data_IF_957685220290
#
_entry.id   IF_957685220290
#
_cell.length_a   1.000
_cell.length_b   1.000
_cell.length_c   1.000
_cell.angle_alpha   90.00
_cell.angle_beta   90.00
_cell.angle_gamma   90.00
#
_symmetry.space_group_name_H-M   'P 1'
#
loop_
_entity.id
_entity.type
_entity.pdbx_description
1 polymer ?
#
# COMPACT_ATOMS: atom_id res chain seq x y z
N UNK A 1 27.11 -33.87 23.67
CA UNK A 1 26.94 -32.53 23.64
C UNK A 1 27.33 -31.66 24.61
N UNK A 2 28.79 -30.90 24.93
CA UNK A 2 29.22 -30.36 25.84
C UNK A 2 28.27 -29.01 26.16
N UNK A 3 28.51 -28.60 28.14
CA UNK A 3 27.96 -27.45 27.96
C UNK A 3 28.33 -25.80 27.29
N UNK A 4 28.96 -26.19 27.31
CA UNK A 4 29.99 -25.27 25.95
C UNK A 4 28.83 -25.40 24.76
N UNK A 5 28.98 -26.23 24.15
CA UNK A 5 28.19 -26.15 22.86
C UNK A 5 26.81 -25.80 23.34
N UNK A 6 25.93 -26.30 23.86
CA UNK A 6 25.13 -25.78 24.58
C UNK A 6 24.30 -24.13 24.12
N UNK A 7 25.13 -23.93 25.27
CA UNK A 7 25.36 -22.41 25.63
C UNK A 7 25.60 -21.53 24.43
N UNK A 8 26.28 -22.30 23.22
CA UNK A 8 26.54 -21.94 22.35
C UNK A 8 25.86 -21.91 21.14
N UNK A 9 25.09 -22.68 21.17
CA UNK A 9 23.93 -22.96 20.49
C UNK A 9 22.53 -21.77 20.77
N UNK A 10 22.62 -22.13 22.14
CA UNK A 10 21.29 -20.70 22.51
C UNK A 10 21.79 -19.50 22.36
N UNK A 11 23.22 -18.97 22.90
CA UNK A 11 23.35 -17.74 22.34
C UNK A 11 23.00 -17.54 20.66
N UNK A 12 23.62 -18.55 19.73
CA UNK A 12 23.40 -18.50 18.35
C UNK A 12 22.02 -18.19 17.78
N UNK A 13 21.47 -18.94 18.98
CA UNK A 13 19.47 -19.39 18.65
C UNK A 13 18.97 -17.83 18.91
N UNK A 14 19.23 -17.10 20.39
CA UNK A 14 19.06 -16.06 20.76
C UNK A 14 19.26 -14.81 19.87
N UNK A 15 20.32 -14.87 19.52
CA UNK A 15 20.80 -13.78 18.12
C UNK A 15 19.71 -14.34 17.13
N UNK A 16 19.67 -14.83 16.32
CA UNK A 16 19.07 -15.31 15.50
C UNK A 16 17.25 -14.49 15.63
N UNK A 17 16.82 -15.26 16.58
CA UNK A 17 15.39 -14.77 16.94
C UNK A 17 15.34 -13.01 17.40
N UNK A 18 16.27 -12.55 17.65
CA UNK A 18 16.26 -10.97 18.13
C UNK A 18 16.28 -10.35 16.97
N UNK A 19 17.59 -10.62 15.96
CA UNK A 19 17.41 -10.09 14.50
C UNK A 19 15.85 -10.42 13.88
N UNK A 20 15.71 -11.76 13.48
CA UNK A 20 13.97 -11.66 13.28
C UNK A 20 12.71 -11.09 13.45
N UNK A 21 13.33 -10.75 14.64
CA UNK A 21 11.57 -9.50 15.82
C UNK A 21 12.31 -8.45 15.58
N UNK A 22 13.59 -7.72 15.32
CA UNK A 22 14.14 -6.42 14.88
C UNK A 22 14.12 -6.51 13.52
N UNK A 23 14.00 -7.05 12.50
CA UNK A 23 13.65 -7.03 11.21
C UNK A 23 11.92 -6.89 10.96
N UNK A 24 11.32 -7.91 11.59
CA UNK A 24 9.92 -7.61 11.25
C UNK A 24 9.76 -6.58 11.88
N UNK A 25 9.72 -6.42 12.84
CA UNK A 25 9.13 -4.48 13.75
C UNK A 25 9.71 -3.74 12.93
N UNK A 26 10.61 -3.51 12.32
CA UNK A 26 10.83 -2.59 11.15
C UNK A 26 10.81 -2.63 10.22
N UNK A 27 10.35 -3.83 9.43
CA UNK A 27 9.33 -4.20 8.61
C UNK A 27 7.80 -3.78 8.57
N UNK A 28 7.41 -3.84 9.65
CA UNK A 28 5.67 -3.20 10.28
C UNK A 28 5.59 -1.92 10.41
N UNK A 29 7.41 -1.09 10.64
CA UNK A 29 7.17 0.38 10.80
C UNK A 29 7.40 1.07 9.57
N UNK A 30 8.04 -0.01 8.89
CA UNK A 30 8.72 0.39 7.33
C UNK A 30 7.72 1.01 5.98
N UNK A 31 7.02 1.96 6.65
CA UNK A 31 6.95 2.55 5.24
C UNK A 31 5.49 3.38 5.32
N UNK A 32 5.65 4.88 5.45
CA UNK A 32 4.48 5.59 5.08
C UNK A 32 4.06 4.91 3.72
N UNK A 33 2.35 4.30 3.57
CA UNK A 33 1.86 3.94 2.65
C UNK A 33 1.51 5.19 2.23
N UNK A 34 1.68 6.32 1.28
CA UNK A 34 0.60 7.45 1.01
C UNK A 34 -0.41 6.91 -0.34
N UNK A 35 -1.16 7.03 -0.23
CA UNK A 35 -1.84 6.92 -1.59
C UNK A 35 -2.20 8.37 -2.63
N UNK A 36 -1.31 8.05 -3.59
CA UNK A 36 -1.60 9.70 -3.93
C UNK A 36 -2.99 8.85 -5.25
N UNK A 37 -3.47 10.09 -5.69
CA UNK A 37 -5.03 9.76 -6.41
C UNK A 37 -4.62 11.20 -7.84
N UNK A 38 -3.88 10.48 -8.60
CA UNK A 38 -3.62 11.36 -9.91
C UNK A 38 -4.94 11.50 -10.69
N UNK A 39 -5.54 12.54 -11.55
CA UNK A 39 -6.43 12.62 -12.07
C UNK A 39 -5.80 13.61 -13.36
N UNK A 40 -5.85 13.21 -14.81
CA UNK A 40 -5.63 14.24 -15.82
C UNK A 40 -4.09 14.65 -15.84
N UNK A 41 -3.29 13.81 -14.87
CA UNK A 41 -1.67 14.18 -14.43
C UNK A 41 -1.25 15.29 -13.39
N UNK A 42 -3.14 15.55 -12.84
CA UNK A 42 -2.70 16.57 -11.38
C UNK A 42 -3.17 15.97 -10.29
N UNK A 43 -2.27 16.00 -9.10
CA UNK A 43 -2.25 15.04 -7.86
C UNK A 43 -3.95 15.98 -7.46
N UNK A 44 -4.87 14.86 -7.28
CA UNK A 44 -6.09 15.43 -6.61
C UNK A 44 -6.70 15.17 -5.14
N UNK A 45 -5.71 13.94 -5.08
CA UNK A 45 -5.80 13.89 -3.24
C UNK A 45 -4.63 12.59 -3.20
N UNK A 46 -4.09 12.81 -1.55
CA UNK A 46 -2.88 12.55 -1.23
C UNK A 46 -3.40 11.44 1.01
N UNK A 47 -3.50 10.85 0.61
CA UNK A 47 -3.96 9.86 1.72
C UNK A 47 -2.95 9.42 2.29
N UNK A 48 -2.77 8.86 4.08
CA UNK A 48 -1.98 8.70 4.22
C UNK A 48 -2.52 7.32 5.05
N UNK A 49 -2.34 6.06 4.41
CA UNK A 49 -3.09 5.07 4.76
C UNK A 49 -2.69 3.97 6.03
N UNK A 50 -1.43 4.74 6.49
CA UNK A 50 -1.26 4.40 8.00
C UNK A 50 -1.76 4.63 8.91
N UNK A 51 -2.64 6.36 8.72
CA UNK A 51 -3.58 6.84 9.47
C UNK A 51 -5.15 6.39 9.45
N UNK A 52 -5.39 5.82 8.37
CA UNK A 52 -7.15 5.42 7.96
C UNK A 52 -6.79 4.42 9.12
N UNK A 53 -8.31 5.01 9.98
CA UNK A 53 -8.91 3.97 11.29
C UNK A 53 -9.72 3.33 10.86
N UNK A 54 -11.02 3.95 9.50
CA UNK A 54 -12.23 3.95 9.47
C UNK A 54 -12.28 3.45 7.71
N UNK A 55 -12.54 2.82 7.17
CA UNK A 55 -13.08 2.34 5.77
C UNK A 55 -13.84 3.47 5.49
N UNK A 56 -13.69 4.23 4.16
CA UNK A 56 -14.07 5.36 3.56
C UNK A 56 -14.59 5.72 1.46
N UNK A 57 -15.41 5.94 1.01
CA UNK A 57 -15.07 6.25 -0.19
C UNK A 57 -15.03 7.62 -0.46
N UNK A 58 -14.28 7.97 -1.59
CA UNK A 58 -13.84 8.84 -2.45
C UNK A 58 -14.66 8.91 -3.41
N UNK A 59 -15.57 10.02 -3.84
CA UNK A 59 -16.30 9.59 -5.32
C UNK A 59 -15.29 10.72 -6.22
N UNK A 60 -14.78 10.63 -7.16
CA UNK A 60 -13.97 11.25 -8.27
C UNK A 60 -14.93 11.59 -9.44
N UNK A 61 -15.52 12.42 -9.78
CA UNK A 61 -16.70 13.29 -10.74
C UNK A 61 -16.13 13.98 -11.69
N UNK A 62 -15.26 13.31 -12.74
CA UNK A 62 -14.60 14.79 -13.68
C UNK A 62 -15.51 14.37 -14.82
N UNK A 63 -15.27 15.65 -15.75
CA UNK A 63 -15.44 15.42 -17.50
C UNK A 63 -14.73 13.90 -17.73
N UNK A 64 -14.00 13.76 -17.56
CA UNK A 64 -13.45 11.95 -18.13
C UNK A 64 -14.65 11.09 -17.38
N UNK A 65 -15.03 10.91 -16.25
CA UNK A 65 -16.22 10.05 -16.24
C UNK A 65 -16.10 9.74 -14.44
N UNK A 66 -16.67 9.17 -14.15
CA UNK A 66 -16.95 8.74 -12.46
C UNK A 66 -15.98 7.62 -11.74
N UNK A 67 -15.41 7.60 -10.93
CA UNK A 67 -14.75 6.40 -9.88
C UNK A 67 -14.87 6.53 -8.89
N UNK A 68 -15.40 5.13 -8.16
CA UNK A 68 -15.28 5.69 -6.16
C UNK A 68 -14.21 4.64 -6.33
N UNK A 69 -13.29 5.41 -5.19
CA UNK A 69 -12.26 5.05 -4.34
C UNK A 69 -11.98 4.67 -3.24
N UNK A 70 -12.30 2.98 -3.05
CA UNK A 70 -12.17 3.00 -1.54
C UNK A 70 -11.02 2.61 -0.83
N UNK A 71 -11.35 3.74 0.57
CA UNK A 71 -9.80 3.69 1.19
C UNK A 71 -9.85 3.21 2.60
N UNK A 72 -9.29 1.73 2.83
CA UNK A 72 -9.33 0.73 4.01
C UNK A 72 -7.44 1.26 4.77
N UNK A 73 -7.83 0.92 6.06
CA UNK A 73 -6.33 1.00 6.34
C UNK A 73 -5.39 -0.03 5.91
N UNK A 74 -4.54 0.54 5.78
CA UNK A 74 -3.67 -0.25 4.46
C UNK A 74 -3.74 -0.58 3.28
N UNK A 75 -4.94 -0.31 2.46
CA UNK A 75 -5.08 -0.51 1.40
C UNK A 75 -5.87 0.18 0.89
N UNK A 76 -6.23 0.67 -0.60
CA UNK A 76 -6.58 1.72 -2.13
C UNK A 76 -7.00 1.16 -2.64
N UNK A 77 -8.70 0.94 -3.16
CA UNK A 77 -9.31 -0.04 -4.53
C UNK A 77 -9.89 0.89 -5.29
N UNK A 78 -10.12 0.82 -6.60
CA UNK A 78 -11.17 1.64 -7.24
C UNK A 78 -12.59 0.43 -7.59
N UNK A 79 -13.34 0.86 -6.49
CA UNK A 79 -14.77 0.17 -6.02
C UNK A 79 -15.56 -0.09 -7.73
N UNK A 80 -15.69 1.20 -7.98
CA UNK A 80 -16.64 1.76 -9.43
C UNK A 80 -16.09 2.30 -9.93
N UNK A 81 -16.39 2.23 -11.00
CA UNK A 81 -16.17 3.16 -12.22
C UNK A 81 -16.96 2.67 -13.60
N UNK A 82 -17.23 3.89 -14.24
CA UNK A 82 -18.03 4.08 -15.24
C UNK A 82 -17.07 3.77 -16.80
N UNK A 83 -16.00 3.69 -16.67
CA UNK A 83 -15.20 3.15 -17.51
C UNK A 83 -15.67 1.80 -18.38
N UNK A 84 -15.53 1.85 -19.45
CA UNK A 84 -16.08 0.62 -20.45
C UNK A 84 -15.10 0.00 -20.33
N UNK A 85 -14.03 -0.35 -20.09
CA UNK A 85 -13.11 -1.47 -19.40
C UNK A 85 -12.96 -2.29 -18.49
N UNK A 86 -13.44 -1.61 -17.49
CA UNK A 86 -13.70 -1.37 -16.04
C UNK A 86 -12.31 -2.66 -15.49
N UNK A 87 -11.03 -1.85 -16.10
CA UNK A 87 -9.88 -2.63 -15.29
C UNK A 87 -9.18 -1.87 -14.36
N UNK A 88 -9.94 -0.57 -14.23
CA UNK A 88 -8.88 -0.17 -12.64
C UNK A 88 -9.95 -1.10 -11.51
N UNK A 89 -11.43 -1.10 -11.60
CA UNK A 89 -11.73 -2.08 -10.62
C UNK A 89 -11.66 -3.35 -10.85
N UNK A 90 -10.87 -4.39 -11.96
CA UNK A 90 -10.63 -5.27 -11.94
C UNK A 90 -9.45 -5.40 -11.23
N UNK A 91 -8.05 -4.53 -11.33
CA UNK A 91 -7.10 -4.46 -10.62
C UNK A 91 -7.09 -4.83 -8.92
N UNK A 92 -8.10 -4.69 -8.18
CA UNK A 92 -8.91 -4.73 -7.42
C UNK A 92 -7.72 -3.86 -6.23
N UNK A 93 -7.56 -4.10 -5.17
CA UNK A 93 -7.19 -3.59 -3.41
C UNK A 93 -5.36 -3.31 -4.00
N UNK A 94 -4.61 -2.11 -3.66
CA UNK A 94 -3.23 -1.90 -3.83
C UNK A 94 -2.69 -1.82 -2.45
N UNK A 95 -1.77 -2.31 -1.44
CA UNK A 95 -1.23 -1.77 0.01
C UNK A 95 -0.07 -1.06 -0.28
N UNK A 96 0.94 -1.49 -1.68
CA UNK A 96 2.24 -1.60 -0.94
C UNK A 96 2.46 -0.51 -3.10
N UNK A 97 3.72 0.23 -2.53
CA UNK A 97 3.85 0.77 -3.85
C UNK A 97 4.17 -0.57 -5.00
N UNK A 98 4.24 -0.16 -5.85
CA UNK A 98 4.27 -1.33 -7.06
C UNK A 98 3.44 -0.91 -8.63
N UNK A 99 2.30 -2.03 -8.61
CA UNK A 99 1.80 -1.85 -10.17
C UNK A 99 0.59 -0.49 -9.51
N UNK A 100 0.49 0.49 -9.96
CA UNK A 100 -0.39 1.78 -9.78
C UNK A 100 -2.07 0.70 -10.69
N UNK A 101 -3.01 1.42 -9.85
CA UNK A 101 -4.25 1.59 -10.56
C UNK A 101 -4.62 2.54 -11.50
N UNK A 102 -4.61 2.15 -12.73
CA UNK A 102 -4.81 2.96 -13.88
C UNK A 102 -6.15 3.01 -14.23
N UNK A 103 -6.55 3.78 -14.53
CA UNK A 103 -8.14 3.95 -15.39
C UNK A 103 -7.95 4.90 -16.76
N UNK A 104 -8.11 4.10 -17.49
CA UNK A 104 -8.16 5.22 -19.30
C UNK A 104 -9.57 4.56 -19.36
N UNK A 105 -10.37 5.65 -19.83
CA UNK A 105 -9.80 6.60 -20.26
C UNK A 105 -10.16 8.12 -19.49
N UNK A 106 -10.56 7.39 -18.19
CA UNK A 106 -10.94 8.55 -17.06
C UNK A 106 -9.49 9.32 -16.88
N UNK A 107 -8.35 9.10 -17.05
CA UNK A 107 -7.14 9.67 -16.76
C UNK A 107 -7.03 9.57 -15.24
N UNK A 108 -7.67 8.66 -14.36
CA UNK A 108 -7.49 8.35 -13.11
C UNK A 108 -6.04 7.37 -12.54
N UNK A 109 -5.19 8.38 -11.74
CA UNK A 109 -4.05 6.90 -11.30
C UNK A 109 -4.09 6.90 -9.89
N UNK A 110 -4.27 6.10 -9.12
CA UNK A 110 -3.84 5.83 -7.83
C UNK A 110 -2.88 4.98 -7.53
N UNK A 111 -1.76 5.43 -7.27
CA UNK A 111 -0.20 4.84 -7.06
C UNK A 111 0.05 4.81 -5.51
N UNK A 112 0.87 4.17 -4.68
CA UNK A 112 1.35 4.32 -3.41
C UNK A 112 2.65 4.41 -3.42
N UNK A 113 3.13 5.75 -2.76
CA UNK A 113 4.63 5.76 -2.73
C UNK A 113 5.10 5.71 -1.29
N UNK A 114 5.55 4.13 -1.54
CA UNK A 114 6.69 4.13 -0.64
C UNK A 114 7.71 4.70 -0.02
N UNK A 115 7.94 4.75 1.44
CA UNK A 115 9.15 5.29 1.80
C UNK A 115 10.47 4.82 1.21
N UNK A 116 11.01 5.63 0.45
CA UNK A 116 12.20 5.66 0.18
C UNK A 116 12.62 4.57 -0.89
N UNK A 117 11.30 4.67 -1.96
CA UNK A 117 11.73 4.06 -2.82
C UNK A 117 10.56 4.84 -3.78
N UNK A 118 11.20 5.51 -4.75
CA UNK A 118 10.12 6.04 -5.78
C UNK A 118 9.98 5.19 -6.75
N UNK A 119 8.93 5.16 -7.01
CA UNK A 119 8.02 4.17 -7.74
C UNK A 119 8.91 4.81 -9.30
#
# INVERSE_FOLDING_TARGET
MDKKTKIWIAVLLSVVLLGLLGFFALSCLGGGTIAVITVDGQEYKRIDLSRVTESYDIEIDTKYGHNTVHVEPGCIAVTQANCPDGICVAQGAIDRGGVPIICMPHRLVVKIEGSGIDG
#
